data_IF_829613148888
#
_entry.id   IF_829613148888
#
_cell.length_a   1.000
_cell.length_b   1.000
_cell.length_c   1.000
_cell.angle_alpha   90.00
_cell.angle_beta   90.00
_cell.angle_gamma   90.00
#
_symmetry.space_group_name_H-M   'P 1'
#
loop_
_entity.id
_entity.type
_entity.pdbx_description
1 polymer ?
#
# COMPACT_ATOMS: atom_id res chain seq x y z
N UNK A 1 -0.45 3.08 -14.23
CA UNK A 1 -1.87 4.31 -13.23
C UNK A 1 -1.91 4.38 -11.84
N UNK A 2 -2.19 2.75 -11.93
CA UNK A 2 -3.06 2.19 -10.56
C UNK A 2 -2.37 1.82 -9.56
N UNK A 3 -0.78 1.56 -10.10
CA UNK A 3 -0.06 1.31 -9.27
C UNK A 3 1.07 2.31 -8.63
N UNK A 4 0.78 3.45 -8.93
CA UNK A 4 1.90 4.91 -8.50
C UNK A 4 1.80 4.78 -6.84
N UNK A 5 2.48 5.59 -6.28
CA UNK A 5 2.09 6.00 -4.93
C UNK A 5 0.86 6.36 -4.42
N UNK A 6 0.65 6.87 -2.99
CA UNK A 6 -0.21 7.29 -2.95
C UNK A 6 -0.32 8.65 -2.95
N UNK A 7 -1.36 9.45 -3.77
CA UNK A 7 -1.46 11.31 -3.81
C UNK A 7 -1.11 11.44 -2.37
N UNK A 8 -0.42 11.92 -2.18
CA UNK A 8 -0.83 12.80 -0.27
C UNK A 8 -0.86 14.39 -0.78
N UNK A 9 -1.26 14.35 -1.69
CA UNK A 9 -1.96 15.93 -2.42
C UNK A 9 -1.25 16.91 -1.58
N UNK A 10 -1.85 18.38 -0.77
CA UNK A 10 -0.99 19.05 -0.50
C UNK A 10 -0.24 18.68 0.97
N UNK A 11 0.16 17.34 1.49
CA UNK A 11 1.08 16.58 2.28
C UNK A 11 2.49 16.63 1.39
N UNK A 12 2.15 16.67 0.12
CA UNK A 12 3.62 16.02 -0.70
C UNK A 12 5.23 17.32 -0.42
N UNK A 13 5.81 16.17 -0.38
CA UNK A 13 7.18 17.29 -0.03
C UNK A 13 7.03 17.76 1.16
N UNK A 14 6.05 17.75 2.05
CA UNK A 14 6.00 18.08 3.60
C UNK A 14 6.74 17.46 4.31
N UNK A 15 7.57 17.81 5.22
CA UNK A 15 7.69 17.23 6.93
C UNK A 15 6.63 17.12 7.76
N UNK A 16 6.24 15.46 8.32
CA UNK A 16 5.19 15.50 9.57
C UNK A 16 5.05 16.60 10.63
N UNK A 17 6.06 17.34 10.92
CA UNK A 17 6.01 17.88 11.43
C UNK A 17 5.02 19.19 11.18
N UNK A 18 5.14 19.39 10.28
CA UNK A 18 4.28 21.20 9.32
C UNK A 18 2.86 20.58 9.19
N UNK A 19 2.20 18.75 9.72
CA UNK A 19 1.42 19.27 8.86
C UNK A 19 0.49 19.46 10.50
N UNK A 20 -0.73 19.93 10.51
CA UNK A 20 -1.39 20.81 11.93
C UNK A 20 -1.87 19.12 12.34
N UNK A 21 -1.98 19.50 13.97
CA UNK A 21 -2.44 18.84 15.18
C UNK A 21 -3.55 17.91 14.79
N UNK A 22 -4.54 18.90 13.99
CA UNK A 22 -6.42 18.35 14.10
C UNK A 22 -5.95 17.39 12.65
N UNK A 23 -5.02 17.91 11.76
CA UNK A 23 -5.21 16.77 10.68
C UNK A 23 -4.70 15.33 10.59
N UNK A 24 -3.39 15.59 11.74
CA UNK A 24 -2.83 14.80 12.01
C UNK A 24 -3.57 13.51 13.00
N UNK A 25 -4.25 14.17 14.12
CA UNK A 25 -5.34 13.61 14.73
C UNK A 25 -6.58 12.98 13.98
N UNK A 26 -7.22 13.02 13.16
CA UNK A 26 -8.08 12.93 12.22
C UNK A 26 -7.50 11.56 11.27
N UNK A 27 -6.24 12.31 10.63
CA UNK A 27 -5.67 10.87 9.95
C UNK A 27 -5.35 9.48 11.14
N UNK A 28 -5.18 9.74 12.01
CA UNK A 28 -4.75 8.51 13.53
C UNK A 28 -5.85 8.42 13.57
N UNK A 29 -7.26 8.80 13.79
CA UNK A 29 -8.39 8.21 14.42
C UNK A 29 -9.03 7.46 12.92
N UNK A 30 -9.36 7.86 11.61
CA UNK A 30 -9.68 7.52 10.78
C UNK A 30 -8.77 6.90 9.22
N UNK A 31 -7.56 6.28 9.84
CA UNK A 31 -6.99 5.90 8.71
C UNK A 31 -7.17 5.41 7.06
N UNK A 32 -7.77 4.71 7.35
CA UNK A 32 -8.56 4.25 5.89
C UNK A 32 -9.88 5.55 5.50
N UNK A 33 -10.20 6.27 6.07
CA UNK A 33 -11.67 6.60 5.38
C UNK A 33 -10.81 8.47 5.36
N UNK A 34 -9.75 8.82 6.05
CA UNK A 34 -9.32 10.19 6.10
C UNK A 34 -8.88 10.65 4.54
N UNK A 35 -9.33 11.35 3.89
CA UNK A 35 -8.44 12.02 3.01
C UNK A 35 -7.38 13.40 2.82
N UNK A 36 -6.68 12.83 2.13
CA UNK A 36 -5.69 14.05 2.66
C UNK A 36 -5.88 14.97 1.84
N UNK A 37 -5.70 16.53 1.86
CA UNK A 37 -6.43 17.51 1.27
C UNK A 37 -5.82 17.51 -0.38
N UNK A 38 -6.45 17.42 -1.45
CA UNK A 38 -6.10 17.77 -2.62
C UNK A 38 -5.46 16.03 -3.11
N UNK A 39 -5.64 14.85 -1.98
CA UNK A 39 -5.07 13.91 -2.34
C UNK A 39 -5.81 12.79 -2.27
N UNK A 40 -5.76 11.25 -1.68
CA UNK A 40 -6.14 10.49 -1.16
C UNK A 40 -6.93 9.86 -0.42
N UNK A 41 -7.44 9.31 0.47
CA UNK A 41 -7.55 8.25 1.30
C UNK A 41 -7.07 7.13 1.17
N UNK A 42 -6.33 6.11 2.15
CA UNK A 42 -6.22 5.12 1.95
C UNK A 42 -7.82 4.18 1.33
N UNK A 43 -8.52 4.36 1.94
CA UNK A 43 -9.37 3.68 0.88
C UNK A 43 -9.44 3.55 -0.49
N UNK A 44 -9.33 4.86 -1.31
CA UNK A 44 -9.37 5.14 -2.65
C UNK A 44 -8.11 4.29 -2.85
N UNK A 45 -6.84 4.49 -2.12
CA UNK A 45 -5.76 4.16 -2.49
C UNK A 45 -5.59 2.53 -3.22
N UNK A 46 -6.14 1.43 -2.01
CA UNK A 46 -6.33 0.52 -1.97
C UNK A 46 -7.13 -0.06 -2.82
N UNK A 47 -8.42 0.98 -3.02
CA UNK A 47 -9.32 0.38 -4.15
C UNK A 47 -8.73 -0.12 -5.73
N UNK A 48 -8.13 0.58 -5.73
CA UNK A 48 -7.28 1.01 -7.28
C UNK A 48 -6.22 -0.23 -6.88
N UNK A 49 -5.15 -0.34 -5.86
CA UNK A 49 -4.48 -1.52 -6.06
C UNK A 49 -5.01 -2.77 -6.24
N UNK A 50 -5.99 -2.84 -5.60
CA UNK A 50 -7.07 -4.37 -6.07
C UNK A 50 -7.47 -4.35 -6.89
N UNK A 51 -8.13 -3.27 -7.62
CA UNK A 51 -8.65 -3.28 -9.18
C UNK A 51 -7.56 -3.43 -9.81
N UNK A 52 -5.92 -3.17 -9.95
CA UNK A 52 -4.97 -3.86 -10.36
C UNK A 52 -4.77 -5.49 -10.41
N UNK A 53 -4.54 -5.60 -9.46
CA UNK A 53 -4.43 -6.69 -8.68
C UNK A 53 -5.59 -8.09 -9.24
N UNK A 54 -6.76 -8.01 -9.21
CA UNK A 54 -7.66 -8.50 -9.71
C UNK A 54 -7.64 -8.48 -11.46
N UNK A 55 -6.95 -7.64 -12.13
CA UNK A 55 -6.70 -7.85 -13.74
C UNK A 55 -5.47 -8.36 -13.56
N UNK A 56 -4.39 -8.69 -12.67
CA UNK A 56 -3.60 -9.68 -13.06
C UNK A 56 -3.36 -10.91 -12.41
N UNK A 57 -4.18 -11.24 -11.55
CA UNK A 57 -5.13 -12.83 -11.34
C UNK A 57 -5.64 -13.22 -12.52
N UNK A 58 -6.00 -12.66 -13.49
CA UNK A 58 -6.97 -12.95 -14.62
C UNK A 58 -5.85 -13.73 -15.60
N UNK A 59 -4.55 -13.28 -15.74
CA UNK A 59 -3.64 -13.90 -16.37
C UNK A 59 -3.33 -14.96 -16.32
N UNK A 60 -2.98 -15.49 -14.83
CA UNK A 60 -2.87 -16.97 -14.45
C UNK A 60 -1.63 -17.61 -14.79
N UNK A 61 -0.33 -16.21 -14.63
CA UNK A 61 0.83 -16.01 -15.04
C UNK A 61 1.64 -15.44 -13.80
N UNK A 62 2.80 -15.72 -13.47
CA UNK A 62 3.66 -15.17 -12.56
C UNK A 62 3.82 -13.63 -13.33
N UNK A 63 4.04 -12.91 -12.44
CA UNK A 63 4.11 -11.12 -12.68
C UNK A 63 5.28 -10.64 -12.07
N UNK A 64 6.07 -9.67 -12.80
CA UNK A 64 6.92 -8.93 -11.62
C UNK A 64 6.05 -7.74 -11.70
N UNK A 65 6.37 -6.99 -10.42
CA UNK A 65 5.61 -5.84 -10.33
C UNK A 65 6.73 -4.77 -9.74
N UNK A 66 6.92 -3.39 -10.47
CA UNK A 66 7.97 -2.65 -9.98
C UNK A 66 7.19 -1.35 -9.54
N UNK A 67 7.29 -0.96 -8.60
CA UNK A 67 6.54 0.19 -7.77
C UNK A 67 6.78 0.66 -6.60
N UNK A 68 5.87 1.02 -5.62
CA UNK A 68 6.71 1.91 -4.93
C UNK A 68 6.57 1.29 -3.47
N UNK A 69 6.85 2.13 -2.20
CA UNK A 69 7.01 1.25 -1.20
C UNK A 69 5.41 1.05 -0.41
N UNK A 70 4.35 2.57 -0.42
CA UNK A 70 2.79 2.31 -0.07
C UNK A 70 2.37 1.56 -0.86
N UNK A 71 2.61 1.20 -2.25
CA UNK A 71 2.31 0.77 -3.12
C UNK A 71 2.13 -1.10 -2.80
N UNK A 72 3.60 -1.47 -2.43
CA UNK A 72 3.99 -2.43 -2.47
C UNK A 72 3.31 -2.96 -0.69
N UNK A 73 3.33 -2.23 0.34
CA UNK A 73 2.49 -2.52 1.48
C UNK A 73 0.91 -2.60 1.28
N UNK A 74 0.45 -1.83 0.62
CA UNK A 74 -1.13 -1.80 0.45
C UNK A 74 -1.55 -3.23 -0.61
N UNK A 75 -0.80 -3.50 -1.86
CA UNK A 75 -0.81 -4.75 -1.92
C UNK A 75 -0.62 -6.21 -1.26
N UNK A 76 0.73 -5.95 -0.56
CA UNK A 76 0.69 -7.23 0.35
C UNK A 76 -0.56 -7.43 1.49
N UNK A 77 -0.95 -6.08 2.12
CA UNK A 77 -2.14 -6.13 2.81
C UNK A 77 -3.45 -6.16 2.41
N UNK A 78 -4.02 -5.95 0.80
CA UNK A 78 -4.81 -7.12 -0.12
C UNK A 78 -4.51 -8.71 -0.23
N UNK A 79 -2.91 -9.28 -0.33
CA UNK A 79 -2.91 -10.39 -0.78
C UNK A 79 -2.96 -11.04 0.45
N UNK A 80 -2.59 -10.71 1.41
CA UNK A 80 -2.35 -11.58 2.80
C UNK A 80 -3.48 -11.70 3.95
N UNK A 81 -4.10 -10.07 3.40
CA UNK A 81 -5.90 -9.90 4.56
C UNK A 81 -5.64 -9.24 5.70
N UNK A 82 -4.07 -9.44 5.64
CA UNK A 82 -3.44 -8.38 6.88
C UNK A 82 -4.27 -7.10 6.65
N UNK A 83 -4.33 -6.23 7.89
CA UNK A 83 -5.32 -4.59 7.81
C UNK A 83 -3.72 -4.00 7.26
N UNK A 84 -3.86 -2.71 6.38
CA UNK A 84 -3.28 -2.23 5.79
C UNK A 84 -2.05 -1.50 6.95
N UNK A 85 -2.74 -0.90 8.12
CA UNK A 85 -2.05 -0.21 9.23
C UNK A 85 -0.74 -1.11 9.81
N UNK A 86 -1.17 -2.31 10.23
CA UNK A 86 -0.30 -3.34 10.35
C UNK A 86 0.58 -3.78 9.16
N UNK A 87 0.49 -3.96 8.26
CA UNK A 87 1.44 -4.15 7.55
C UNK A 87 2.10 -2.97 6.83
N UNK A 88 1.75 -1.66 7.00
CA UNK A 88 2.92 -0.29 7.18
C UNK A 88 3.66 -0.51 8.53
N UNK A 89 2.98 -0.99 9.43
CA UNK A 89 4.30 -0.99 11.01
C UNK A 89 4.97 -2.08 11.30
N UNK A 90 4.44 -2.61 10.13
CA UNK A 90 5.02 -4.35 10.03
C UNK A 90 6.64 -4.19 9.30
N UNK A 91 6.54 -3.52 8.44
CA UNK A 91 7.16 -4.20 6.96
C UNK A 91 7.82 -2.54 6.13
N UNK A 92 6.96 -1.70 6.67
CA UNK A 92 7.68 -0.26 6.31
C UNK A 92 9.43 0.34 5.98
N UNK A 93 9.78 -0.54 7.00
CA UNK A 93 11.22 -0.08 7.42
C UNK A 93 12.11 -1.47 6.91
N UNK A 94 11.73 -2.16 5.80
CA UNK A 94 11.46 -3.23 5.59
C UNK A 94 11.82 -3.22 3.95
N UNK A 95 10.91 -2.59 3.70
CA UNK A 95 10.04 -2.41 1.88
C UNK A 95 11.03 -1.06 1.91
N UNK A 96 12.31 -1.11 1.33
CA UNK A 96 13.43 0.05 1.08
C UNK A 96 13.35 0.42 -0.84
N UNK A 97 14.13 0.43 -1.47
CA UNK A 97 14.74 1.10 -2.53
C UNK A 97 15.44 -0.31 -2.69
N UNK A 98 15.25 -1.21 -4.07
CA UNK A 98 15.59 -2.12 -4.57
C UNK A 98 15.76 -3.28 -3.92
N UNK A 99 14.73 -3.13 -2.70
CA UNK A 99 13.88 -4.93 -2.14
C UNK A 99 13.27 -5.29 -3.18
N UNK A 100 13.16 -6.90 -2.81
CA UNK A 100 12.23 -7.55 -3.31
C UNK A 100 11.21 -8.02 -2.69
N UNK A 101 9.51 -8.31 -3.15
CA UNK A 101 8.98 -8.96 -2.04
C UNK A 101 8.05 -9.99 -2.83
N UNK A 102 8.52 -11.17 -2.48
CA UNK A 102 7.87 -12.45 -3.31
C UNK A 102 6.54 -13.16 -2.17
N UNK A 103 5.53 -13.04 -3.32
CA UNK A 103 4.21 -13.87 -3.03
C UNK A 103 3.73 -14.99 -3.70
N UNK A 104 3.78 -15.86 -3.11
CA UNK A 104 3.89 -17.30 -3.89
C UNK A 104 1.98 -17.85 -3.45
N UNK A 105 1.45 -18.04 -4.89
CA UNK A 105 -0.01 -18.45 -4.12
C UNK A 105 -0.33 -19.19 -4.89
N UNK A 106 -1.00 -20.24 -4.46
CA UNK A 106 -1.76 -21.67 -4.80
C UNK A 106 -3.10 -21.33 -4.72
N UNK A 107 -4.23 -21.82 -5.82
CA UNK A 107 -5.63 -21.31 -5.49
C UNK A 107 -5.91 -20.29 -4.44
N UNK A 108 -5.40 -19.07 -4.93
CA UNK A 108 -5.76 -18.00 -3.60
C UNK A 108 -5.06 -18.07 -2.45
N UNK A 109 -4.56 -19.42 -2.16
CA UNK A 109 -3.75 -19.08 -0.37
C UNK A 109 -2.34 -19.12 -1.04
N UNK A 110 -2.20 -18.48 0.19
CA UNK A 110 -0.39 -18.12 -0.27
C UNK A 110 0.52 -19.34 0.57
N UNK A 111 0.89 -19.58 -0.01
CA UNK A 111 2.22 -20.76 0.03
C UNK A 111 3.22 -20.45 0.10
N UNK A 112 3.85 -19.04 0.04
CA UNK A 112 4.79 -18.82 0.29
C UNK A 112 4.94 -17.03 0.65
N UNK A 113 5.84 -16.58 1.28
CA UNK A 113 5.98 -15.47 1.45
C UNK A 113 7.11 -14.88 2.07
N UNK A 114 7.84 -13.65 1.21
CA UNK A 114 9.30 -13.16 1.74
C UNK A 114 8.96 -11.70 1.48
N UNK A 115 9.05 -10.86 2.60
CA UNK A 115 9.16 -9.47 2.27
C UNK A 115 10.26 -9.02 2.71
N UNK A 116 10.56 -8.10 1.87
CA UNK A 116 11.62 -6.51 1.68
C UNK A 116 13.06 -7.37 2.34
N UNK A 117 13.34 -8.01 1.21
CA UNK A 117 14.55 -9.07 0.47
C UNK A 117 15.71 -7.57 -0.02
#
# INVERSE_FOLDING_TARGET
>A
ERIKEMNLGDWEMKKMSSISKKDKLEWENNLLSFKIPNGESNNEFLKRLKSFLEDIFKFNEDALIVCHAGSINGMLSLLTREPFDKMVKNYWELIKHGSLSLIELKNELIIKKIIGK
#
